data_IF_138100120276
#
_entry.id   IF_138100120276
#
_cell.length_a   1.000
_cell.length_b   1.000
_cell.length_c   1.000
_cell.angle_alpha   90.00
_cell.angle_beta   90.00
_cell.angle_gamma   90.00
#
_symmetry.space_group_name_H-M   'P 1'
#
loop_
_entity.id
_entity.type
_entity.pdbx_description
1 polymer ?
#
# COMPACT_ATOMS: atom_id res chain seq x y z
N UNK A 1 3.08 5.40 -22.85
CA UNK A 1 2.22 6.52 -22.30
C UNK A 1 2.17 6.33 -20.58
N UNK A 2 2.27 6.87 -20.37
CA UNK A 2 2.06 6.55 -18.53
C UNK A 2 0.73 6.99 -18.11
N UNK A 3 0.07 5.99 -17.43
CA UNK A 3 -1.55 6.35 -16.69
C UNK A 3 -1.30 6.83 -15.20
N UNK A 4 -2.20 7.79 -14.95
CA UNK A 4 -2.34 7.67 -13.34
C UNK A 4 -3.44 7.28 -12.88
N UNK A 5 -3.35 7.02 -11.80
CA UNK A 5 -4.18 5.54 -11.41
C UNK A 5 -4.41 6.59 -9.87
N UNK A 6 -5.59 6.80 -9.27
CA UNK A 6 -6.19 7.34 -8.37
C UNK A 6 -7.45 6.81 -7.85
N UNK A 7 -7.58 6.64 -6.46
CA UNK A 7 -9.38 5.63 -5.99
C UNK A 7 -8.88 6.65 -4.43
N UNK A 8 -10.65 6.70 -3.98
CA UNK A 8 -11.18 6.62 -2.76
C UNK A 8 -10.76 6.06 -1.62
N UNK A 9 -10.86 4.54 -1.90
CA UNK A 9 -10.69 3.46 -1.50
C UNK A 9 -9.16 3.41 -1.05
N UNK A 10 -8.15 4.16 -1.15
CA UNK A 10 -6.63 4.12 -0.75
C UNK A 10 -6.86 5.89 -0.38
N UNK A 11 -5.55 5.74 0.81
CA UNK A 11 -5.14 7.35 1.06
C UNK A 11 -4.94 8.54 -0.24
N UNK A 12 -5.53 9.76 -0.26
CA UNK A 12 -5.07 10.45 -1.06
C UNK A 12 -3.86 11.27 -1.04
N UNK A 13 -3.69 11.17 -2.41
CA UNK A 13 -2.02 11.36 -2.31
C UNK A 13 -1.61 12.95 -1.88
N UNK A 14 -0.61 13.04 -1.09
CA UNK A 14 -0.90 14.47 -0.08
C UNK A 14 0.67 15.08 -0.68
N UNK A 15 0.95 15.95 -1.77
CA UNK A 15 1.84 16.48 -2.32
C UNK A 15 2.11 16.24 -3.43
N UNK A 16 3.22 16.43 -4.23
CA UNK A 16 2.77 16.13 -6.00
C UNK A 16 3.63 14.71 -6.34
N UNK A 17 2.65 13.85 -5.94
CA UNK A 17 2.36 12.54 -6.08
C UNK A 17 1.12 11.63 -6.76
N UNK A 18 1.37 10.81 -7.07
CA UNK A 18 0.54 10.37 -7.32
C UNK A 18 0.21 8.99 -6.92
N UNK A 19 -0.89 8.06 -6.67
CA UNK A 19 -1.34 7.00 -5.80
C UNK A 19 -0.38 6.04 -6.52
N UNK A 20 -0.55 6.11 -7.79
CA UNK A 20 -0.15 4.63 -8.45
C UNK A 20 0.10 5.36 -10.25
N UNK A 21 1.23 4.93 -10.82
CA UNK A 21 1.07 5.30 -12.30
C UNK A 21 1.54 3.75 -13.20
N UNK A 22 0.94 3.65 -14.16
CA UNK A 22 1.11 2.77 -14.97
C UNK A 22 1.89 3.08 -16.29
N UNK A 23 2.79 2.05 -16.76
CA UNK A 23 3.86 2.51 -17.79
C UNK A 23 4.11 0.89 -18.35
N UNK A 24 4.28 0.95 -19.86
CA UNK A 24 4.74 -0.52 -20.35
C UNK A 24 3.93 -1.75 -19.57
N UNK A 25 2.70 -1.56 -19.40
CA UNK A 25 2.69 -3.03 -18.74
C UNK A 25 3.15 -3.11 -17.33
N UNK A 26 3.63 -2.49 -16.61
CA UNK A 26 4.13 -2.00 -15.43
C UNK A 26 3.20 -1.59 -14.50
N UNK A 27 2.90 -1.46 -13.12
CA UNK A 27 2.48 -0.58 -12.30
C UNK A 27 3.53 -0.23 -10.92
N UNK A 28 4.02 1.03 -11.00
CA UNK A 28 4.42 1.50 -9.66
C UNK A 28 3.77 2.38 -8.73
N UNK A 29 3.15 1.75 -7.61
CA UNK A 29 2.85 2.51 -6.72
C UNK A 29 3.66 2.92 -5.82
N UNK A 30 3.21 4.18 -4.94
CA UNK A 30 4.06 5.30 -4.04
C UNK A 30 3.69 4.21 -2.62
N UNK A 31 4.40 4.77 -1.98
CA UNK A 31 4.43 3.78 -0.37
C UNK A 31 3.62 4.29 -0.16
N UNK A 32 3.07 3.20 1.08
CA UNK A 32 1.90 3.62 1.57
C UNK A 32 2.18 3.32 3.44
N UNK A 33 1.54 4.28 4.19
CA UNK A 33 1.78 4.29 5.37
C UNK A 33 0.14 3.99 5.95
N UNK A 34 0.52 3.11 6.87
CA UNK A 34 -1.17 2.47 8.08
C UNK A 34 -2.21 3.85 7.99
N UNK A 35 -2.49 4.57 6.50
CA UNK A 35 -3.90 5.28 7.34
C UNK A 35 -5.10 4.76 6.78
N UNK A 36 -6.17 5.66 7.66
CA UNK A 36 -7.35 5.16 7.05
C UNK A 36 -7.81 6.07 5.89
N UNK A 37 -8.06 5.88 4.96
CA UNK A 37 -8.60 6.63 3.82
C UNK A 37 -9.96 7.79 4.01
N UNK A 38 -10.71 6.81 5.07
CA UNK A 38 -12.00 7.66 5.33
C UNK A 38 -11.37 8.93 5.97
N UNK A 39 -10.55 8.68 7.10
CA UNK A 39 -10.24 10.37 8.25
C UNK A 39 -8.75 10.49 7.81
N UNK A 40 -7.92 10.07 6.95
CA UNK A 40 -6.18 10.26 7.02
C UNK A 40 -5.68 10.26 7.90
N UNK A 41 -6.21 9.49 9.05
CA UNK A 41 -5.13 9.56 10.24
C UNK A 41 -4.43 8.06 9.88
N UNK A 42 -3.69 7.60 10.89
CA UNK A 42 -2.74 6.86 11.50
C UNK A 42 -3.93 5.89 11.85
N UNK A 43 -3.21 4.74 11.66
CA UNK A 43 -4.31 3.58 12.61
C UNK A 43 -4.13 3.48 13.27
N UNK A 44 -4.31 3.63 14.53
CA UNK A 44 -3.48 2.56 16.37
C UNK A 44 -3.40 1.22 15.90
N UNK A 45 -2.84 0.81 16.46
CA UNK A 45 -2.41 -0.75 17.04
C UNK A 45 -0.89 -0.80 16.31
N UNK A 46 -1.05 -2.56 16.77
CA UNK A 46 0.66 -2.89 16.79
C UNK A 46 0.85 -2.83 14.66
N UNK A 47 1.92 -3.61 14.76
CA UNK A 47 2.77 -3.73 13.22
C UNK A 47 1.82 -4.74 12.69
N UNK A 48 0.96 -5.58 12.96
CA UNK A 48 0.58 -6.47 12.60
C UNK A 48 -0.71 -5.75 11.77
N UNK A 49 -1.36 -4.70 12.86
CA UNK A 49 -2.62 -4.16 12.42
C UNK A 49 -2.59 -2.90 11.47
N UNK A 50 -1.11 -2.57 11.92
CA UNK A 50 -0.93 -1.40 10.27
C UNK A 50 -0.41 -1.97 9.32
N UNK A 51 0.41 -3.27 8.97
CA UNK A 51 0.51 -3.59 7.68
C UNK A 51 -0.84 -4.20 7.14
N UNK A 52 -2.20 -4.95 8.09
CA UNK A 52 -2.76 -5.11 7.12
C UNK A 52 -3.43 -3.97 6.67
N UNK A 53 -3.58 -2.55 7.29
CA UNK A 53 -4.09 -1.19 6.88
C UNK A 53 -3.28 -1.20 5.52
N UNK A 54 -1.81 -1.14 5.19
CA UNK A 54 -0.89 -0.69 4.39
C UNK A 54 -1.48 -1.85 3.47
N UNK A 55 -1.57 -3.02 3.46
CA UNK A 55 -2.10 -3.81 2.13
C UNK A 55 -3.44 -3.77 1.46
N UNK A 56 -4.58 -3.40 2.52
CA UNK A 56 -5.36 -2.79 2.35
C UNK A 56 -5.76 -1.83 0.99
N UNK A 57 -4.69 -0.96 1.47
CA UNK A 57 -4.41 0.17 0.92
C UNK A 57 -3.66 -0.02 -0.93
N UNK A 58 -2.77 -0.37 -0.40
CA UNK A 58 -1.87 -1.44 -1.87
C UNK A 58 -3.47 -1.94 -2.38
N UNK A 59 -4.02 -2.88 -1.99
CA UNK A 59 -5.08 -3.50 -3.10
C UNK A 59 -5.81 -2.62 -3.34
N UNK A 60 -6.28 -1.86 -2.90
CA UNK A 60 -7.62 -0.64 -3.29
C UNK A 60 -6.83 -0.42 -4.70
N UNK A 61 -5.36 0.67 -4.23
CA UNK A 61 -5.17 1.11 -5.65
C UNK A 61 -4.57 0.09 -6.73
N UNK A 62 -4.26 -1.29 -6.50
CA UNK A 62 -4.13 -2.55 -7.28
C UNK A 62 -5.14 -2.69 -8.06
N UNK A 63 -6.17 -2.55 -7.13
CA UNK A 63 -7.72 -2.85 -8.27
C UNK A 63 -8.14 -2.20 -8.75
N UNK A 64 -7.89 -0.65 -8.66
CA UNK A 64 -8.47 0.48 -8.94
C UNK A 64 -7.74 0.63 -10.79
N UNK A 65 -6.35 -0.12 -10.76
CA UNK A 65 -5.67 -0.43 -11.86
C UNK A 65 -5.65 -1.05 -12.83
N UNK A 66 -7.19 -2.48 -12.38
CA UNK A 66 -7.68 -3.43 -12.74
C UNK A 66 -6.27 -4.50 -12.30
N UNK A 67 -5.21 -4.56 -11.83
CA UNK A 67 -4.28 -5.48 -11.06
C UNK A 67 -4.92 -6.56 -9.87
N UNK A 68 -3.83 -7.21 -8.95
CA UNK A 68 -4.27 -7.48 -7.77
C UNK A 68 -2.89 -7.56 -6.98
N UNK A 69 -3.36 -7.92 -5.92
CA UNK A 69 -2.33 -8.92 -5.11
C UNK A 69 -1.22 -9.88 -5.16
N UNK A 70 -1.68 -10.40 -6.18
CA UNK A 70 -1.32 -12.13 -6.97
C UNK A 70 0.14 -11.70 -8.02
N UNK A 71 0.14 -10.53 -8.49
CA UNK A 71 0.42 -10.29 -9.28
C UNK A 71 1.55 -9.23 -8.80
N UNK A 72 1.78 -8.58 -7.79
CA UNK A 72 2.69 -7.83 -7.08
C UNK A 72 4.58 -8.90 -7.53
N UNK A 73 5.08 -7.86 -8.22
CA UNK A 73 6.71 -8.67 -8.26
C UNK A 73 7.53 -8.11 -7.57
N UNK A 74 7.71 -6.98 -6.37
CA UNK A 74 8.78 -6.69 -5.89
C UNK A 74 7.87 -5.16 -4.77
N UNK A 75 7.97 -5.10 -3.44
CA UNK A 75 7.63 -4.30 -2.87
C UNK A 75 8.84 -4.39 -2.11
N UNK A 76 8.80 -2.93 -1.25
CA UNK A 76 9.96 -2.40 -0.01
C UNK A 76 9.52 -2.21 1.03
N UNK A 77 10.04 -2.61 2.32
CA UNK A 77 9.61 -2.41 3.58
C UNK A 77 10.23 -1.50 4.31
N UNK A 78 9.94 -0.83 4.65
CA UNK A 78 10.54 -0.06 5.97
C UNK A 78 9.87 -0.44 7.44
N UNK A 79 10.89 -0.88 8.01
CA UNK A 79 10.34 -0.53 9.54
C UNK A 79 10.83 -0.48 10.84
N UNK A 80 9.93 -0.14 11.58
CA UNK A 80 10.88 1.09 13.10
C UNK A 80 11.77 0.04 13.85
N UNK A 81 10.86 -1.20 13.83
CA UNK A 81 11.95 -2.52 14.32
C UNK A 81 11.83 -3.53 13.50
N UNK A 82 13.15 -3.99 12.59
CA UNK A 82 13.26 -4.94 12.06
C UNK A 82 13.01 -6.04 12.37
N UNK A 83 13.08 -6.71 13.93
CA UNK A 83 12.48 -7.73 14.15
C UNK A 83 11.64 -8.46 14.42
N UNK A 84 10.16 -7.35 13.96
CA UNK A 84 9.20 -7.40 14.25
C UNK A 84 8.61 -7.77 12.81
N UNK A 85 9.12 -8.00 11.46
CA UNK A 85 9.21 -8.22 10.34
C UNK A 85 8.66 -9.77 10.14
N UNK A 86 9.49 -10.99 10.47
CA UNK A 86 9.24 -12.14 10.57
C UNK A 86 7.73 -13.05 11.34
N UNK A 87 7.80 -11.82 12.83
CA UNK A 87 6.72 -12.21 14.05
C UNK A 87 5.35 -11.81 13.55
N UNK A 88 5.78 -10.64 12.75
CA UNK A 88 4.31 -9.56 12.43
C UNK A 88 3.57 -9.64 11.59
N UNK A 89 4.46 -9.35 10.53
CA UNK A 89 4.16 -9.22 9.07
C UNK A 89 3.78 -10.71 8.62
N UNK A 90 4.36 -11.28 8.87
CA UNK A 90 4.31 -12.99 8.32
C UNK A 90 3.86 -14.05 9.52
N UNK A 91 2.45 -13.54 10.14
CA UNK A 91 3.08 -14.37 11.50
C UNK A 91 2.64 -16.16 11.15
N UNK A 92 2.90 -17.21 11.53
CA UNK A 92 2.71 -18.62 11.33
C UNK A 92 1.12 -18.73 11.14
N UNK A 93 0.90 -19.48 9.98
CA UNK A 93 -0.30 -20.24 9.47
C UNK A 93 -1.09 -20.66 10.82
#
# INVERSE_FOLDING_TARGET
MKQIIATEKAPRAIGPYSQAVAHNGLLYLSGQIPLDPATGQVIEGDVAAQTERVLENLKAVLEAAGSSLGRVLKTTVYLKDLGEFARRIFPPA
#
